data_IF_237727836895
#
_entry.id   IF_237727836895
#
_cell.length_a   1.000
_cell.length_b   1.000
_cell.length_c   1.000
_cell.angle_alpha   90.00
_cell.angle_beta   90.00
_cell.angle_gamma   90.00
#
_symmetry.space_group_name_H-M   'P 1'
#
loop_
_entity.id
_entity.type
_entity.pdbx_description
1 polymer ?
#
# COMPACT_ATOMS: atom_id res chain seq x y z
N UNK A 1 15.04 5.81 -80.03
CA UNK A 1 14.92 4.43 -78.88
C UNK A 1 16.06 4.16 -78.84
N UNK A 2 16.87 4.00 -77.67
CA UNK A 2 18.29 3.48 -77.48
C UNK A 2 17.82 2.62 -76.13
N UNK A 3 18.60 1.09 -75.81
CA UNK A 3 18.08 0.17 -74.91
C UNK A 3 19.20 0.74 -74.17
N UNK A 4 19.03 1.10 -72.60
CA UNK A 4 19.77 1.13 -71.43
C UNK A 4 20.44 -0.32 -71.54
N UNK A 5 22.03 -0.33 -71.21
CA UNK A 5 22.79 -1.27 -70.79
C UNK A 5 22.68 -1.37 -69.83
N UNK A 6 22.32 -2.87 -68.88
CA UNK A 6 22.42 -2.96 -67.32
C UNK A 6 23.76 -3.43 -67.34
N UNK A 7 24.69 -2.58 -66.23
CA UNK A 7 26.16 -2.73 -65.81
C UNK A 7 25.82 -4.06 -64.76
N UNK A 8 26.30 -4.99 -65.12
CA UNK A 8 26.25 -6.30 -63.95
C UNK A 8 27.41 -6.18 -62.95
N UNK A 9 27.11 -6.12 -62.30
CA UNK A 9 28.51 -6.14 -61.01
C UNK A 9 28.27 -7.20 -60.08
N UNK A 10 29.27 -7.81 -60.18
CA UNK A 10 29.93 -9.42 -59.44
C UNK A 10 29.54 -8.94 -58.09
N UNK A 11 29.05 -10.22 -57.27
CA UNK A 11 27.89 -10.08 -55.85
C UNK A 11 29.33 -11.46 -55.62
N UNK A 12 30.24 -10.78 -54.88
CA UNK A 12 30.99 -11.44 -54.05
C UNK A 12 30.61 -12.06 -52.74
N UNK A 13 30.01 -13.23 -52.84
CA UNK A 13 29.53 -14.20 -51.52
C UNK A 13 30.86 -14.51 -50.89
N UNK A 14 31.60 -13.56 -49.50
CA UNK A 14 32.31 -14.13 -48.92
C UNK A 14 31.27 -15.19 -48.32
N UNK A 15 31.60 -16.32 -47.95
CA UNK A 15 31.68 -17.60 -46.90
C UNK A 15 32.69 -17.52 -46.04
N UNK A 16 32.41 -17.06 -44.70
CA UNK A 16 33.26 -17.25 -44.05
C UNK A 16 33.37 -18.64 -43.42
N UNK A 17 34.43 -19.25 -43.59
CA UNK A 17 35.49 -20.87 -43.63
C UNK A 17 36.39 -20.70 -42.19
N UNK A 18 36.29 -21.65 -41.49
CA UNK A 18 37.43 -21.33 -40.14
C UNK A 18 38.40 -21.30 -40.66
N UNK A 19 38.86 -21.48 -41.94
CA UNK A 19 40.44 -22.20 -41.81
C UNK A 19 41.11 -21.11 -43.53
N UNK A 20 41.27 -19.69 -42.65
CA UNK A 20 42.29 -18.62 -43.06
C UNK A 20 44.12 -18.99 -42.82
N UNK A 21 44.09 -19.80 -42.62
CA UNK A 21 45.35 -19.60 -42.49
C UNK A 21 46.68 -20.16 -43.26
N UNK A 22 46.40 -20.70 -44.72
CA UNK A 22 47.34 -20.97 -45.58
C UNK A 22 47.45 -20.17 -46.87
N UNK A 23 46.86 -18.77 -46.68
CA UNK A 23 47.38 -18.15 -48.11
C UNK A 23 48.88 -17.22 -48.21
N UNK A 24 49.72 -17.19 -46.73
CA UNK A 24 50.55 -16.15 -46.77
C UNK A 24 51.44 -16.77 -46.83
N UNK A 25 52.43 -17.48 -47.31
CA UNK A 25 53.08 -18.25 -47.21
C UNK A 25 54.40 -17.76 -48.46
N UNK A 26 53.69 -16.71 -49.47
CA UNK A 26 54.99 -16.81 -50.22
C UNK A 26 54.84 -14.92 -50.97
N UNK A 27 54.68 -14.09 -49.52
CA UNK A 27 54.84 -12.63 -50.04
C UNK A 27 55.82 -12.60 -49.10
N UNK A 28 56.74 -11.13 -49.37
CA UNK A 28 57.49 -10.85 -48.83
C UNK A 28 57.31 -10.27 -47.90
N UNK A 29 58.18 -10.02 -46.32
CA UNK A 29 57.85 -10.08 -45.12
C UNK A 29 57.04 -8.45 -44.58
N UNK A 30 57.20 -7.74 -45.40
CA UNK A 30 56.87 -6.51 -45.23
C UNK A 30 55.73 -6.02 -46.11
N UNK A 31 54.84 -7.36 -46.87
CA UNK A 31 53.68 -6.92 -47.60
C UNK A 31 52.43 -7.88 -46.23
N UNK A 32 53.24 -8.84 -45.51
CA UNK A 32 52.45 -9.12 -44.70
C UNK A 32 52.46 -8.95 -43.82
N UNK A 33 52.99 -7.93 -43.38
CA UNK A 33 52.83 -7.09 -41.94
C UNK A 33 51.94 -6.20 -42.44
N UNK A 34 51.82 -5.45 -43.86
CA UNK A 34 50.66 -4.54 -43.70
C UNK A 34 49.30 -5.02 -44.35
N UNK A 35 49.37 -6.67 -44.46
CA UNK A 35 47.90 -6.76 -44.73
C UNK A 35 47.21 -7.55 -43.13
N UNK A 36 48.48 -7.98 -42.55
CA UNK A 36 47.61 -8.36 -41.13
C UNK A 36 47.40 -7.22 -40.40
N UNK A 37 47.96 -6.40 -40.54
CA UNK A 37 47.29 -4.83 -40.08
C UNK A 37 46.45 -4.13 -40.68
N UNK A 38 46.45 -4.36 -42.00
CA UNK A 38 44.80 -4.22 -42.35
C UNK A 38 43.12 -5.02 -42.21
N UNK A 39 43.79 -6.19 -41.97
CA UNK A 39 42.80 -7.18 -41.49
C UNK A 39 42.71 -6.94 -39.77
N UNK A 40 43.32 -6.51 -39.56
CA UNK A 40 43.22 -6.31 -38.22
C UNK A 40 42.28 -4.78 -37.35
N UNK A 41 42.61 -3.53 -38.39
CA UNK A 41 41.93 -2.79 -38.64
C UNK A 41 40.62 -2.63 -39.48
N UNK A 42 40.31 -3.44 -39.78
CA UNK A 42 38.88 -3.87 -40.45
C UNK A 42 38.55 -4.85 -39.68
N UNK A 43 38.97 -5.43 -38.99
CA UNK A 43 38.46 -6.20 -37.69
C UNK A 43 37.99 -5.46 -36.93
N UNK A 44 38.33 -4.57 -36.44
CA UNK A 44 38.28 -3.31 -35.35
C UNK A 44 37.19 -2.40 -35.72
N UNK A 45 36.89 -2.10 -37.13
CA UNK A 45 35.95 -1.33 -37.63
C UNK A 45 34.32 -1.87 -37.91
N UNK A 46 34.79 -3.71 -37.94
CA UNK A 46 33.53 -4.39 -38.24
C UNK A 46 32.80 -4.37 -37.18
N UNK A 47 33.84 -4.87 -35.92
CA UNK A 47 33.54 -4.45 -34.26
C UNK A 47 32.85 -3.80 -33.54
N UNK A 48 33.15 -2.35 -34.27
CA UNK A 48 33.06 -0.84 -34.12
C UNK A 48 31.64 -0.98 -34.58
N UNK A 49 31.21 -1.06 -35.94
CA UNK A 49 29.64 -1.07 -36.27
C UNK A 49 29.08 -1.89 -36.03
N UNK A 50 29.55 -3.11 -35.55
CA UNK A 50 28.66 -4.08 -34.84
C UNK A 50 28.04 -3.52 -33.52
N UNK A 51 28.67 -3.17 -32.67
CA UNK A 51 28.56 -2.69 -31.48
C UNK A 51 27.60 -0.96 -31.59
N UNK A 52 28.10 -0.22 -32.24
CA UNK A 52 27.49 0.75 -32.46
C UNK A 52 25.81 0.27 -33.05
N UNK A 53 25.87 -0.85 -34.47
CA UNK A 53 24.58 -1.16 -34.80
C UNK A 53 23.48 -1.93 -33.59
N UNK A 54 24.19 -2.56 -32.96
CA UNK A 54 23.63 -3.13 -31.87
C UNK A 54 23.35 -2.18 -30.59
N UNK A 55 23.81 -1.21 -30.09
CA UNK A 55 23.71 -0.13 -28.99
C UNK A 55 22.38 0.57 -30.11
N UNK A 56 22.30 0.67 -31.25
CA UNK A 56 20.48 1.55 -32.01
C UNK A 56 19.96 0.95 -31.81
N UNK A 57 19.94 -0.35 -32.12
CA UNK A 57 18.65 -1.20 -31.96
C UNK A 57 18.13 -1.59 -30.73
N UNK A 58 19.04 -1.69 -29.91
CA UNK A 58 19.07 -2.02 -28.20
C UNK A 58 18.27 -0.50 -27.31
N UNK A 59 18.04 0.96 -28.19
CA UNK A 59 17.58 1.84 -27.79
C UNK A 59 16.20 2.08 -28.29
N UNK A 60 15.92 1.16 -28.97
CA UNK A 60 14.40 1.62 -30.10
C UNK A 60 13.33 0.56 -29.64
N UNK A 61 11.98 1.20 -28.85
CA UNK A 61 10.66 0.25 -29.02
C UNK A 61 10.55 -0.73 -27.58
N UNK A 62 10.42 -0.29 -25.95
CA UNK A 62 10.48 -0.71 -25.03
C UNK A 62 8.83 0.34 -25.29
N UNK A 63 8.04 0.08 -25.37
CA UNK A 63 6.45 -0.02 -25.60
C UNK A 63 6.02 0.64 -24.03
N UNK A 64 5.99 1.90 -24.03
CA UNK A 64 6.01 2.24 -22.88
C UNK A 64 4.91 1.50 -21.45
N UNK A 65 5.54 1.16 -20.74
CA UNK A 65 4.54 0.15 -19.46
C UNK A 65 3.65 0.68 -19.39
N UNK A 66 2.34 -0.27 -20.26
CA UNK A 66 0.93 0.12 -19.91
C UNK A 66 0.61 0.80 -18.57
N UNK A 67 0.03 1.93 -18.46
CA UNK A 67 -0.22 2.27 -17.04
C UNK A 67 -1.79 2.18 -16.80
N UNK A 68 -2.23 2.48 -15.69
CA UNK A 68 -3.75 2.41 -15.35
C UNK A 68 -3.75 3.37 -14.44
N UNK A 69 -5.04 4.21 -14.94
CA UNK A 69 -5.58 5.40 -14.14
C UNK A 69 -6.21 4.74 -12.73
N UNK A 70 -6.72 6.05 -11.93
CA UNK A 70 -7.37 4.96 -10.91
C UNK A 70 -8.40 4.69 -10.80
N UNK A 71 -9.23 5.12 -11.72
CA UNK A 71 -10.86 4.83 -12.38
C UNK A 71 -11.23 3.64 -13.17
N UNK A 72 -9.84 3.20 -13.67
CA UNK A 72 -9.68 1.67 -14.41
C UNK A 72 -9.37 0.67 -13.83
N UNK A 73 -9.33 0.41 -12.35
CA UNK A 73 -8.98 -0.67 -11.60
C UNK A 73 -9.65 -0.49 -10.06
N UNK A 74 -10.35 -1.17 -9.90
CA UNK A 74 -10.80 -1.33 -8.33
C UNK A 74 -9.81 -1.68 -6.75
N UNK A 75 -9.68 -0.79 -6.16
CA UNK A 75 -9.15 -1.10 -5.13
C UNK A 75 -10.08 -0.75 -3.68
N UNK A 76 -10.16 -1.29 -2.58
CA UNK A 76 -10.31 -1.40 -1.43
C UNK A 76 -8.92 -0.89 -0.42
N UNK A 77 -9.54 -0.18 0.24
CA UNK A 77 -8.30 0.22 1.95
C UNK A 77 -6.68 0.40 1.30
N UNK A 78 -6.89 1.37 0.28
CA UNK A 78 -5.81 2.24 -0.71
C UNK A 78 -4.76 3.11 0.18
N UNK A 79 -3.44 1.87 0.25
CA UNK A 79 -2.10 2.47 1.34
C UNK A 79 -1.16 2.96 0.60
N UNK A 80 -1.20 4.21 0.03
CA UNK A 80 -0.46 4.81 -0.38
C UNK A 80 1.06 5.36 0.21
N UNK A 81 2.36 4.58 0.35
CA UNK A 81 3.88 5.09 0.37
C UNK A 81 4.39 5.99 -0.22
N UNK A 82 5.13 7.23 0.10
CA UNK A 82 5.54 8.06 -1.14
C UNK A 82 6.97 7.53 -0.26
N UNK A 83 7.68 7.20 -1.21
CA UNK A 83 9.59 6.51 -1.13
C UNK A 83 10.02 7.26 -2.13
N UNK A 84 11.18 8.15 -1.68
CA UNK A 84 12.20 8.75 -2.49
C UNK A 84 11.28 9.58 -3.69
N UNK A 85 11.46 9.20 -5.01
CA UNK A 85 10.58 9.90 -5.76
C UNK A 85 9.25 9.41 -6.87
N UNK A 86 8.80 8.42 -6.07
CA UNK A 86 7.67 7.01 -6.50
C UNK A 86 6.76 6.69 -5.24
N UNK A 87 5.19 6.82 -5.64
CA UNK A 87 4.28 6.30 -4.64
C UNK A 87 3.93 4.98 -5.11
N UNK A 88 4.28 3.80 -4.14
CA UNK A 88 3.69 2.77 -3.47
C UNK A 88 2.48 2.15 -3.25
N UNK A 89 1.36 1.98 -4.26
CA UNK A 89 -0.32 1.71 -3.40
C UNK A 89 -0.07 0.23 -3.10
N UNK A 90 -0.72 -0.10 -1.61
CA UNK A 90 -0.55 -1.32 -1.55
C UNK A 90 -2.12 -1.43 -1.74
N UNK A 91 -2.57 -2.90 -2.03
CA UNK A 91 -3.79 -3.62 -2.48
C UNK A 91 -3.78 -5.17 -1.88
N UNK A 92 -4.73 -5.52 -1.07
CA UNK A 92 -4.92 -6.82 -0.90
C UNK A 92 -5.61 -7.56 -2.03
N UNK A 93 -4.82 -8.20 -2.60
CA UNK A 93 -5.57 -8.76 -3.94
C UNK A 93 -4.82 -9.68 -4.27
N UNK A 94 -5.10 -11.32 -5.16
CA UNK A 94 -6.45 -10.89 -5.52
C UNK A 94 -7.37 -11.58 -5.23
N UNK A 95 -8.68 -11.02 -5.92
CA UNK A 95 -9.61 -11.68 -5.50
C UNK A 95 -10.52 -13.04 -5.79
N UNK A 96 -9.65 -13.72 -6.64
CA UNK A 96 -9.57 -14.93 -7.34
C UNK A 96 -8.48 -16.03 -6.55
N UNK A 97 -8.54 -16.27 -4.82
CA UNK A 97 -7.96 -17.17 -4.15
C UNK A 97 -6.62 -16.83 -4.11
N UNK A 98 -6.41 -15.15 -4.33
CA UNK A 98 -4.96 -14.72 -3.84
C UNK A 98 -4.94 -14.52 -2.53
N UNK A 99 -3.78 -15.29 -2.22
CA UNK A 99 -3.14 -15.05 -0.38
C UNK A 99 -2.18 -13.94 -0.55
N UNK A 100 -2.12 -12.90 -0.76
CA UNK A 100 -0.98 -11.91 -0.49
C UNK A 100 -1.33 -10.72 -0.99
N UNK A 101 -0.19 -9.92 -1.00
CA UNK A 101 -0.32 -8.36 -1.25
C UNK A 101 0.35 -8.22 -2.94
N UNK A 102 -0.37 -6.95 -3.41
CA UNK A 102 0.11 -6.82 -4.45
C UNK A 102 0.18 -5.27 -4.24
N UNK A 103 1.38 -4.12 -5.29
CA UNK A 103 1.58 -3.13 -4.91
C UNK A 103 2.12 -2.44 -6.69
N UNK A 104 1.27 -1.26 -6.59
CA UNK A 104 1.56 -1.17 -7.90
C UNK A 104 1.99 0.39 -7.49
N UNK A 105 3.09 1.16 -8.64
CA UNK A 105 3.45 2.25 -8.80
C UNK A 105 3.39 3.78 -9.33
N UNK A 106 3.59 4.94 -9.40
CA UNK A 106 3.07 5.84 -9.34
C UNK A 106 4.51 7.15 -9.62
N UNK A 107 4.07 7.92 -10.67
CA UNK A 107 5.11 9.34 -10.48
C UNK A 107 3.96 9.93 -9.89
N UNK A 108 2.96 10.30 -10.46
CA UNK A 108 2.14 11.83 -10.12
C UNK A 108 0.51 10.89 -9.59
N UNK A 109 0.81 10.33 -9.14
CA UNK A 109 -1.11 9.94 -8.38
C UNK A 109 -1.80 9.27 -9.64
N UNK A 110 -1.90 9.65 -10.80
CA UNK A 110 -2.63 10.03 -11.46
C UNK A 110 -2.57 8.49 -12.02
N UNK A 111 -1.46 8.02 -12.99
CA UNK A 111 -0.98 6.48 -13.46
C UNK A 111 -0.05 5.61 -13.10
N UNK A 112 -0.37 4.90 -12.68
CA UNK A 112 0.02 3.61 -11.65
C UNK A 112 0.38 2.11 -13.13
N UNK A 113 1.01 1.71 -12.52
CA UNK A 113 1.65 0.27 -13.06
C UNK A 113 1.02 -0.84 -13.47
N UNK A 114 1.40 -1.61 -13.73
CA UNK A 114 0.26 -2.74 -13.49
C UNK A 114 1.10 -3.38 -11.97
N UNK A 115 -0.22 -4.03 -11.20
CA UNK A 115 0.40 -4.86 -9.72
C UNK A 115 1.41 -5.73 -10.15
N UNK A 116 2.08 -6.02 -9.13
CA UNK A 116 3.22 -6.31 -8.47
C UNK A 116 3.14 -7.73 -7.37
N UNK A 117 2.99 -8.49 -6.71
CA UNK A 117 2.95 -9.33 -6.12
C UNK A 117 4.45 -8.89 -5.20
N UNK A 118 4.25 -8.43 -3.64
CA UNK A 118 5.25 -8.17 -2.69
C UNK A 118 5.08 -9.07 -1.36
N UNK A 119 3.92 -9.54 -1.27
CA UNK A 119 3.57 -10.77 -0.38
C UNK A 119 3.05 -12.03 -1.20
N UNK A 120 3.77 -13.10 -0.97
CA UNK A 120 3.32 -14.57 -1.02
C UNK A 120 2.69 -15.14 0.37
N UNK A 121 1.68 -15.57 0.89
CA UNK A 121 1.97 -16.53 1.98
C UNK A 121 2.36 -18.15 1.65
N UNK A 122 2.88 -18.12 2.82
CA UNK A 122 3.22 -19.93 2.88
C UNK A 122 1.77 -20.53 2.66
N UNK A 123 2.46 -22.05 1.69
CA UNK A 123 1.18 -22.78 0.98
C UNK A 123 0.58 -23.27 2.55
N UNK A 124 1.08 -23.30 3.34
CA UNK A 124 0.52 -24.24 4.94
C UNK A 124 -0.29 -23.01 5.43
N UNK A 125 -0.56 -22.15 4.98
CA UNK A 125 -1.29 -20.61 5.53
C UNK A 125 -2.16 -20.85 4.53
N UNK A 126 -3.39 -21.40 5.76
CA UNK A 126 -4.59 -21.46 5.09
C UNK A 126 -5.96 -20.50 5.46
N UNK A 127 -5.17 -19.03 4.72
CA UNK A 127 -6.21 -18.04 5.06
C UNK A 127 -6.71 -17.97 4.19
N UNK A 128 -8.42 -17.27 4.72
CA UNK A 128 -9.50 -17.05 3.55
C UNK A 128 -9.57 -15.77 3.13
N UNK A 129 -9.34 -14.65 3.36
CA UNK A 129 -9.05 -12.98 2.95
C UNK A 129 -7.84 -12.74 3.69
N UNK A 130 -7.26 -11.46 3.01
CA UNK A 130 -5.70 -10.63 3.39
C UNK A 130 -6.89 -9.26 2.83
N UNK A 131 -6.87 -8.52 4.47
CA UNK A 131 -7.20 -6.98 4.79
C UNK A 131 -6.23 -6.04 4.77
N UNK A 132 -6.23 -5.07 4.16
CA UNK A 132 -6.04 -3.54 4.64
C UNK A 132 -4.52 -3.27 4.88
N UNK A 133 -3.61 -3.93 3.79
CA UNK A 133 -1.99 -4.12 4.34
C UNK A 133 -1.87 -2.62 4.37
N UNK A 134 -0.82 -2.01 5.02
CA UNK A 134 0.28 -0.86 5.58
C UNK A 134 1.20 -0.86 5.56
N UNK A 135 1.85 -0.64 4.93
CA UNK A 135 3.77 -0.67 4.72
C UNK A 135 4.29 0.68 5.53
N UNK A 136 4.65 0.41 6.25
CA UNK A 136 5.57 1.77 6.96
C UNK A 136 7.32 1.34 7.13
N UNK A 137 8.02 2.45 6.86
CA UNK A 137 9.15 2.47 6.99
C UNK A 137 9.60 2.72 9.09
N UNK A 138 10.31 2.29 9.33
CA UNK A 138 10.91 1.60 10.34
C UNK A 138 12.41 0.92 10.92
N UNK A 139 12.82 1.28 11.52
CA UNK A 139 14.16 0.77 11.98
C UNK A 139 15.30 0.70 10.47
N UNK A 140 15.37 0.95 9.63
CA UNK A 140 16.00 0.65 8.04
C UNK A 140 15.39 0.21 7.55
N UNK A 141 13.91 -0.51 7.55
CA UNK A 141 13.82 -1.70 7.21
C UNK A 141 11.84 -1.01 6.38
N UNK A 142 11.01 -1.65 5.61
CA UNK A 142 10.10 -1.71 5.54
C UNK A 142 8.96 -3.13 6.07
N UNK A 143 8.26 -2.56 6.81
CA UNK A 143 7.31 -3.24 7.74
C UNK A 143 5.58 -3.48 7.13
N UNK A 144 5.28 -4.29 6.51
CA UNK A 144 3.93 -4.82 6.15
C UNK A 144 3.32 -5.15 7.20
N UNK A 145 1.82 -4.39 7.46
CA UNK A 145 0.89 -4.83 8.56
C UNK A 145 -0.33 -5.53 7.65
N UNK A 146 -1.16 -6.21 7.62
CA UNK A 146 -2.06 -6.51 6.98
C UNK A 146 -3.07 -8.00 7.78
N UNK A 147 -3.94 -8.15 8.00
CA UNK A 147 -5.29 -8.42 8.66
C UNK A 147 -5.16 -10.12 7.61
N UNK A 148 -4.78 -10.87 8.34
CA UNK A 148 -5.54 -12.40 7.59
C UNK A 148 -6.27 -12.52 8.61
N UNK A 149 -7.58 -13.55 7.62
CA UNK A 149 -8.65 -14.36 8.06
C UNK A 149 -8.57 -15.74 7.54
N UNK A 150 -9.58 -16.24 8.72
CA UNK A 150 -8.93 -18.16 8.44
C UNK A 150 -10.77 -18.42 8.33
N UNK A 151 -10.73 -19.75 8.53
CA UNK A 151 -12.04 -20.42 8.63
C UNK A 151 -12.23 -20.64 10.25
N UNK A 152 -13.38 -20.62 10.97
CA UNK A 152 -13.28 -20.56 12.52
C UNK A 152 -12.66 -22.60 12.79
N UNK A 153 -12.25 -22.36 13.53
CA UNK A 153 -11.42 -23.32 14.52
C UNK A 153 -12.74 -23.84 15.43
N UNK A 154 -12.80 -24.93 15.40
CA UNK A 154 -13.46 -26.18 16.40
C UNK A 154 -12.85 -25.80 17.75
N UNK A 155 -13.64 -25.83 18.99
CA UNK A 155 -12.68 -25.99 20.47
C UNK A 155 -12.17 -27.26 20.58
N UNK A 156 -12.90 -28.48 19.97
CA UNK A 156 -12.10 -29.29 19.90
C UNK A 156 -10.81 -30.01 18.57
N UNK A 157 -11.00 -29.23 18.01
CA UNK A 157 -10.13 -29.27 16.53
C UNK A 157 -7.94 -29.46 17.10
N UNK A 158 -8.29 -30.97 16.92
CA UNK A 158 -6.53 -31.22 17.32
C UNK A 158 -5.91 -30.77 16.03
N UNK A 159 -6.21 -30.96 14.43
CA UNK A 159 -5.29 -30.12 13.69
C UNK A 159 -5.00 -28.51 13.19
N UNK A 160 -5.88 -27.77 14.04
CA UNK A 160 -5.34 -26.41 13.82
C UNK A 160 -4.47 -26.39 14.40
N UNK A 161 -4.18 -25.11 13.24
CA UNK A 161 -2.56 -24.54 13.65
C UNK A 161 -2.81 -24.07 14.59
N UNK A 162 -0.71 -23.76 15.39
CA UNK A 162 -1.23 -23.80 16.83
C UNK A 162 -1.46 -21.88 17.09
N UNK A 163 -1.13 -21.32 16.18
CA UNK A 163 -0.79 -20.05 15.81
C UNK A 163 -3.01 -19.40 16.06
N UNK A 164 -3.71 -19.99 15.71
CA UNK A 164 -5.40 -19.97 15.44
C UNK A 164 -5.75 -20.78 16.51
N UNK A 165 -6.99 -19.56 17.29
CA UNK A 165 -7.65 -20.15 18.15
C UNK A 165 -8.97 -20.14 17.98
N UNK A 166 -10.00 -20.76 18.83
CA UNK A 166 -11.91 -20.80 18.99
C UNK A 166 -11.46 -19.14 19.21
N UNK A 167 -12.82 -18.56 18.36
CA UNK A 167 -13.17 -17.20 19.04
C UNK A 167 -14.85 -17.24 19.74
N UNK A 168 -14.53 -17.03 20.43
CA UNK A 168 -15.85 -16.97 21.51
C UNK A 168 -16.31 -15.51 21.36
N UNK A 169 -17.62 -15.13 21.85
CA UNK A 169 -18.43 -13.87 21.86
C UNK A 169 -17.86 -13.05 22.74
N UNK A 170 -17.87 -11.90 23.13
CA UNK A 170 -17.23 -10.86 24.09
C UNK A 170 -18.44 -9.95 24.29
N UNK A 171 -19.64 -10.10 24.31
CA UNK A 171 -20.53 -9.35 23.90
C UNK A 171 -20.61 -8.42 24.84
N UNK A 172 -20.92 -7.05 24.67
CA UNK A 172 -21.15 -6.12 26.18
C UNK A 172 -22.45 -5.75 25.93
N UNK A 173 -23.41 -5.35 27.15
CA UNK A 173 -24.96 -5.30 27.28
C UNK A 173 -25.21 -4.55 26.17
N UNK A 174 -26.56 -4.61 25.39
CA UNK A 174 -27.10 -3.82 24.36
C UNK A 174 -26.51 -4.13 23.35
N UNK A 175 -25.27 -4.54 22.74
CA UNK A 175 -24.63 -4.88 21.74
C UNK A 175 -25.15 -6.55 21.07
N UNK A 176 -25.37 -6.50 19.67
CA UNK A 176 -25.20 -7.83 19.16
C UNK A 176 -24.04 -8.24 18.05
N UNK A 177 -22.90 -9.15 18.17
CA UNK A 177 -21.89 -9.41 17.43
C UNK A 177 -22.29 -10.11 16.30
N UNK A 178 -21.45 -9.92 15.25
CA UNK A 178 -21.94 -10.77 13.76
C UNK A 178 -20.98 -12.04 13.87
N UNK A 179 -20.89 -12.66 12.69
CA UNK A 179 -19.95 -13.55 12.08
C UNK A 179 -18.58 -14.00 12.63
N UNK A 180 -18.61 -14.80 14.06
CA UNK A 180 -17.40 -14.99 14.60
C UNK A 180 -16.25 -16.23 13.60
N UNK A 181 -15.28 -15.12 13.47
CA UNK A 181 -14.16 -15.69 11.93
C UNK A 181 -12.84 -15.52 12.94
N UNK A 182 -12.10 -16.41 12.79
CA UNK A 182 -10.52 -16.27 13.49
C UNK A 182 -10.08 -15.05 12.35
N UNK A 183 -9.41 -14.08 12.78
CA UNK A 183 -8.62 -12.77 12.19
C UNK A 183 -7.65 -12.16 13.26
N UNK A 184 -6.61 -11.93 12.85
CA UNK A 184 -5.47 -11.09 13.48
C UNK A 184 -4.87 -10.10 12.26
N UNK A 185 -3.74 -9.32 12.92
CA UNK A 185 -2.91 -8.25 12.06
C UNK A 185 -1.46 -9.28 12.37
N UNK A 186 -1.19 -9.77 11.02
CA UNK A 186 0.63 -10.57 11.14
C UNK A 186 1.12 -9.17 10.43
N UNK A 187 2.37 -9.53 11.01
CA UNK A 187 3.31 -8.33 10.31
C UNK A 187 4.43 -9.03 9.47
N UNK A 188 4.73 -8.39 8.59
CA UNK A 188 5.71 -8.93 7.64
C UNK A 188 7.31 -7.67 7.65
N UNK A 189 8.71 -8.30 6.84
CA UNK A 189 9.55 -7.16 7.13
C UNK A 189 9.93 -7.44 5.32
N UNK A 190 10.54 -6.50 4.74
CA UNK A 190 11.43 -6.57 3.66
C UNK A 190 12.40 -5.45 3.72
N UNK A 191 13.61 -5.37 3.19
CA UNK A 191 14.60 -4.53 3.03
C UNK A 191 14.10 -3.43 1.16
N UNK A 192 12.80 -3.82 0.89
CA UNK A 192 12.62 -2.70 -0.20
C UNK A 192 10.83 -2.97 0.02
N UNK A 193 10.59 -1.55 -0.59
CA UNK A 193 8.90 -1.15 -0.63
C UNK A 193 8.27 -2.93 -1.67
N UNK A 194 9.02 -2.66 -2.26
CA UNK A 194 8.37 -4.25 -3.55
C UNK A 194 8.70 -5.44 -3.27
N UNK A 195 8.86 -5.18 -1.87
CA UNK A 195 9.15 -6.71 -0.95
C UNK A 195 10.80 -7.54 -1.64
N UNK A 196 11.07 -8.72 -1.44
CA UNK A 196 9.69 -9.61 -0.74
C UNK A 196 9.62 -9.58 0.42
N UNK A 197 7.91 -9.24 1.01
CA UNK A 197 8.04 -9.43 2.47
C UNK A 197 7.86 -11.00 3.25
N UNK A 198 8.64 -10.77 4.42
CA UNK A 198 8.16 -12.23 5.01
C UNK A 198 7.68 -11.73 6.59
N UNK A 199 6.75 -13.01 7.19
CA UNK A 199 6.22 -12.95 8.34
C UNK A 199 7.63 -13.01 9.67
N UNK A 200 7.43 -11.86 10.25
CA UNK A 200 8.33 -11.48 11.73
C UNK A 200 7.77 -12.96 12.75
N UNK A 201 7.14 -13.47 12.55
CA UNK A 201 6.80 -14.56 13.45
C UNK A 201 5.63 -15.12 12.29
N UNK A 202 5.35 -16.67 12.77
CA UNK A 202 3.75 -16.98 12.38
C UNK A 202 2.66 -16.72 13.21
N UNK A 203 1.88 -16.79 12.89
CA UNK A 203 0.82 -16.13 13.45
C UNK A 203 0.52 -14.67 13.66
N UNK A 204 -0.48 -14.61 14.06
CA UNK A 204 -0.84 -12.58 14.44
C UNK A 204 -0.30 -11.92 15.52
N UNK A 205 0.10 -10.79 15.71
CA UNK A 205 1.05 -10.21 16.45
C UNK A 205 -0.05 -10.05 17.36
N UNK A 206 -1.68 -9.70 17.00
CA UNK A 206 -2.67 -9.22 18.25
C UNK A 206 -2.89 -10.61 18.82
N UNK A 207 -3.71 -10.38 19.84
CA UNK A 207 -3.96 -11.87 20.72
C UNK A 207 -4.77 -13.03 19.91
N UNK A 208 -4.56 -14.13 19.72
CA UNK A 208 -5.17 -14.80 18.80
C UNK A 208 -6.36 -15.71 19.34
N UNK A 209 -7.02 -15.30 20.47
CA UNK A 209 -8.64 -15.31 20.62
C UNK A 209 -9.11 -14.22 20.51
N UNK A 210 -8.80 -13.48 19.74
CA UNK A 210 -9.32 -11.31 19.56
C UNK A 210 -9.43 -12.00 18.27
N UNK A 211 -10.63 -11.12 17.24
CA UNK A 211 -10.90 -10.63 16.42
C UNK A 211 -10.31 -9.50 16.09
N UNK A 212 -9.47 -9.49 15.43
CA UNK A 212 -8.35 -7.98 15.38
C UNK A 212 -8.00 -7.81 14.20
N UNK A 213 -8.02 -6.35 13.60
CA UNK A 213 -8.02 -6.25 12.48
C UNK A 213 -7.62 -4.96 12.35
N UNK A 214 -6.74 -4.40 10.93
CA UNK A 214 -6.20 -3.00 10.73
C UNK A 214 -5.62 -2.69 11.65
N UNK A 215 -3.79 -2.70 11.71
CA UNK A 215 -3.42 -2.96 12.61
C UNK A 215 -2.30 -1.66 12.12
N UNK A 216 -2.27 -0.08 11.94
CA UNK A 216 -0.83 0.67 12.19
C UNK A 216 0.03 0.68 13.32
N UNK A 217 1.34 1.13 12.38
CA UNK A 217 2.41 1.26 13.20
C UNK A 217 2.59 3.07 13.70
N UNK A 218 2.72 2.47 14.86
CA UNK A 218 3.38 4.48 15.36
C UNK A 218 4.36 4.15 16.21
N UNK A 219 5.54 5.32 16.07
CA UNK A 219 6.21 5.14 16.79
C UNK A 219 6.19 7.04 17.83
N UNK A 220 6.41 6.48 19.27
CA UNK A 220 6.57 7.26 20.28
C UNK A 220 7.36 6.93 21.31
N UNK A 221 8.21 8.15 21.26
CA UNK A 221 9.73 8.32 21.85
C UNK A 221 10.52 6.89 21.74
N UNK A 222 10.38 6.66 20.46
CA UNK A 222 11.50 5.39 20.31
C UNK A 222 10.55 4.25 20.40
N UNK A 223 9.74 3.55 21.29
CA UNK A 223 8.72 2.93 21.56
C UNK A 223 7.79 2.49 20.46
N UNK A 224 7.81 1.62 19.08
CA UNK A 224 7.00 1.21 18.38
C UNK A 224 5.62 0.82 19.12
N UNK A 225 4.47 1.30 18.52
CA UNK A 225 3.11 0.80 19.29
C UNK A 225 2.57 0.40 17.47
N UNK A 226 1.50 -0.92 18.27
CA UNK A 226 0.78 -1.03 17.05
C UNK A 226 -0.89 -0.37 17.56
N UNK A 227 -1.58 0.33 16.96
CA UNK A 227 -3.39 0.75 17.18
C UNK A 227 -3.79 -0.18 16.25
N UNK A 228 -4.49 -1.17 16.62
CA UNK A 228 -5.66 -1.76 16.09
C UNK A 228 -7.13 -2.31 16.16
N UNK A 229 -8.18 -3.04 15.78
CA UNK A 229 -9.39 -2.48 15.85
C UNK A 229 -9.54 -4.16 16.66
N UNK A 230 -10.11 -3.85 17.30
CA UNK A 230 -11.01 -5.48 18.15
C UNK A 230 -12.36 -5.69 17.75
N UNK A 231 -12.86 -6.29 16.95
CA UNK A 231 -13.55 -5.96 15.88
C UNK A 231 -14.94 -6.36 16.52
N UNK A 232 -16.17 -5.39 16.22
CA UNK A 232 -17.38 -5.40 16.59
C UNK A 232 -17.96 -6.91 16.69
N UNK A 233 -17.58 -7.87 15.37
CA UNK A 233 -18.37 -9.14 15.27
C UNK A 233 -18.24 -9.67 16.70
N UNK A 234 -17.03 -9.57 17.46
CA UNK A 234 -16.67 -10.11 18.94
C UNK A 234 -17.26 -9.63 19.75
N UNK A 235 -17.52 -8.33 19.83
CA UNK A 235 -17.72 -7.68 21.49
C UNK A 235 -18.75 -6.51 20.88
N UNK A 236 -19.33 -6.87 19.92
CA UNK A 236 -20.67 -6.01 20.27
C UNK A 236 -20.29 -4.58 19.93
N UNK A 237 -19.76 -3.80 20.21
CA UNK A 237 -19.49 -2.59 20.00
C UNK A 237 -17.72 -2.38 19.56
N UNK A 238 -17.42 -1.92 18.35
CA UNK A 238 -15.72 -2.41 18.03
C UNK A 238 -14.97 -1.75 19.24
N UNK A 239 -13.70 -1.91 19.39
CA UNK A 239 -12.82 -1.19 20.15
C UNK A 239 -11.70 -0.60 19.58
N UNK A 240 -11.24 0.73 19.56
CA UNK A 240 -9.64 0.85 19.22
C UNK A 240 -8.72 1.07 20.68
N UNK A 241 -7.55 -0.27 20.14
CA UNK A 241 -6.71 -0.46 20.96
C UNK A 241 -5.50 -0.15 20.42
N UNK A 242 -4.41 -0.57 21.23
CA UNK A 242 -3.05 -0.01 21.11
C UNK A 242 -2.24 -0.35 22.04
N UNK A 243 -0.98 -1.48 21.76
CA UNK A 243 -0.13 -1.71 22.63
C UNK A 243 1.26 -1.75 21.71
N UNK A 244 2.02 -1.38 22.95
CA UNK A 244 3.55 -1.37 22.81
C UNK A 244 4.08 -2.51 22.08
N UNK A 245 4.86 -2.51 20.62
CA UNK A 245 5.92 -3.78 20.51
C UNK A 245 7.48 -3.95 20.68
N UNK A 246 7.68 -4.84 20.78
CA UNK A 246 8.98 -5.41 20.67
C UNK A 246 10.00 -4.62 19.42
N UNK A 247 10.92 -4.16 19.46
CA UNK A 247 11.58 -3.26 18.42
C UNK A 247 11.61 -4.11 17.12
N UNK A 248 11.50 -5.50 16.91
CA UNK A 248 11.47 -6.53 15.90
C UNK A 248 10.17 -6.69 15.52
N UNK A 249 9.05 -6.31 16.10
CA UNK A 249 7.87 -5.73 15.44
C UNK A 249 6.72 -7.15 16.08
N UNK A 250 7.54 -7.91 16.74
CA UNK A 250 7.17 -9.45 16.44
C UNK A 250 5.94 -10.19 17.45
N UNK A 251 6.10 -9.02 18.67
CA UNK A 251 5.36 -9.04 20.11
C UNK A 251 4.97 -8.16 20.14
N UNK A 252 3.72 -7.69 21.16
CA UNK A 252 3.87 -6.92 22.03
C UNK A 252 4.09 -6.90 23.37
N UNK A 253 4.87 -5.95 24.10
CA UNK A 253 5.63 -5.97 25.31
C UNK A 253 4.97 -5.60 26.69
N UNK A 254 3.79 -4.93 26.24
CA UNK A 254 2.18 -4.95 27.15
C UNK A 254 0.89 -5.32 26.67
N UNK A 255 0.53 -5.67 27.72
CA UNK A 255 -1.24 -5.43 27.35
C UNK A 255 -1.65 -4.78 26.75
N UNK A 256 -2.62 -5.03 25.87
CA UNK A 256 -3.29 -3.97 25.12
C UNK A 256 -4.47 -3.32 25.81
N UNK A 257 -4.17 -1.79 25.60
CA UNK A 257 -4.96 -0.39 26.20
C UNK A 257 -6.24 -0.48 24.77
N UNK A 258 -7.45 0.19 25.78
CA UNK A 258 -8.88 0.32 24.81
C UNK A 258 -8.27 2.08 24.81
N UNK A 259 -8.35 2.32 23.74
CA UNK A 259 -8.06 3.91 23.64
C UNK A 259 -9.90 4.35 23.60
N UNK A 260 -10.71 3.95 22.85
CA UNK A 260 -12.03 4.44 22.95
C UNK A 260 -13.22 3.19 22.05
N UNK A 261 -14.22 3.62 21.77
CA UNK A 261 -15.45 2.54 21.01
C UNK A 261 -15.57 3.03 19.89
N UNK A 262 -16.26 2.35 19.35
CA UNK A 262 -17.33 2.76 18.34
C UNK A 262 -18.20 3.59 18.24
N UNK A 263 -19.06 3.68 19.15
CA UNK A 263 -20.51 4.41 19.51
C UNK A 263 -20.08 5.55 20.43
N UNK A 264 -18.63 5.80 20.22
CA UNK A 264 -18.50 7.48 20.99
C UNK A 264 -18.93 8.52 20.09
N UNK A 265 -19.60 8.43 19.25
CA UNK A 265 -20.30 9.48 18.69
C UNK A 265 -21.60 9.06 18.10
N UNK A 266 -22.52 10.07 19.14
CA UNK A 266 -23.76 10.01 18.12
C UNK A 266 -24.12 9.55 16.86
N UNK A 267 -25.11 8.14 16.49
CA UNK A 267 -25.28 8.12 15.28
C UNK A 267 -24.56 7.20 14.63
N UNK A 268 -22.74 7.10 15.13
CA UNK A 268 -22.42 6.32 14.79
C UNK A 268 -22.95 4.47 15.11
N UNK A 269 -22.20 4.03 13.93
CA UNK A 269 -22.27 2.15 14.24
C UNK A 269 -21.43 1.71 15.69
N UNK A 270 -21.48 0.38 14.78
CA UNK A 270 -20.45 -0.67 15.96
C UNK A 270 -18.91 -0.60 15.29
N UNK A 271 -18.50 -0.11 14.10
CA UNK A 271 -17.42 -0.60 13.64
C UNK A 271 -16.28 0.37 13.69
N UNK A 272 -14.98 -0.15 13.97
CA UNK A 272 -13.94 0.64 13.72
C UNK A 272 -13.00 0.11 13.06
N UNK A 273 -12.68 1.02 12.16
CA UNK A 273 -11.85 0.30 11.39
C UNK A 273 -10.48 1.02 10.62
N UNK A 274 -9.86 0.95 9.88
CA UNK A 274 -8.59 1.45 8.94
C UNK A 274 -8.03 2.78 10.15
N UNK A 275 -7.39 2.47 11.58
CA UNK A 275 -7.09 3.87 11.95
C UNK A 275 -5.26 3.73 11.32
N UNK A 276 -4.85 5.66 11.36
CA UNK A 276 -4.25 5.72 10.73
C UNK A 276 -3.71 6.93 11.88
N UNK A 277 -2.73 7.10 12.15
CA UNK A 277 -2.07 8.34 12.62
C UNK A 277 -0.81 9.53 12.39
N UNK A 278 -1.26 10.07 12.96
CA UNK A 278 -0.16 11.47 12.64
C UNK A 278 -0.20 12.58 13.74
N UNK A 279 1.09 12.75 13.22
CA UNK A 279 1.49 14.38 14.61
C UNK A 279 1.98 15.64 14.21
N UNK A 280 1.24 16.04 12.75
CA UNK A 280 1.41 17.42 12.39
C UNK A 280 2.04 18.61 13.65
N UNK A 281 2.65 18.90 12.95
CA UNK A 281 3.68 20.05 13.91
C UNK A 281 2.56 21.25 14.91
N UNK A 282 1.54 21.54 14.15
CA UNK A 282 0.34 22.45 14.37
C UNK A 282 -0.73 21.48 15.18
N UNK A 283 -0.86 20.11 15.31
CA UNK A 283 -2.04 20.07 15.70
C UNK A 283 -1.97 18.83 16.55
N UNK A 284 -0.64 18.43 17.02
CA UNK A 284 -0.19 17.42 17.93
C UNK A 284 -0.76 15.71 17.29
N UNK A 285 -0.63 14.68 17.89
CA UNK A 285 -1.64 13.64 17.92
C UNK A 285 -2.53 13.79 17.62
N UNK A 286 -2.91 13.28 15.80
CA UNK A 286 -4.18 12.49 15.54
C UNK A 286 -4.07 11.38 15.27
N UNK A 287 -5.49 11.16 15.11
CA UNK A 287 -5.88 9.92 14.48
C UNK A 287 -6.40 9.90 13.32
N UNK A 288 -7.57 9.13 12.63
CA UNK A 288 -8.84 9.18 11.47
C UNK A 288 -8.80 7.75 11.59
N UNK A 289 -9.88 7.05 11.49
CA UNK A 289 -10.57 5.87 11.65
C UNK A 289 -12.00 5.72 10.62
N UNK A 290 -12.36 4.65 10.19
CA UNK A 290 -13.53 4.75 9.76
C UNK A 290 -14.86 3.83 10.84
N UNK A 291 -16.02 4.48 10.16
CA UNK A 291 -17.39 3.91 10.86
C UNK A 291 -19.00 4.28 10.20
N UNK A 292 -19.72 3.20 9.99
CA UNK A 292 -20.71 4.04 9.40
C UNK A 292 -21.47 5.13 10.65
N UNK A 293 -21.80 6.04 9.85
CA UNK A 293 -22.76 6.85 10.27
C UNK A 293 -24.38 6.96 9.76
N UNK A 294 -25.19 7.20 10.71
CA UNK A 294 -26.64 7.24 10.23
C UNK A 294 -26.81 8.34 9.25
N UNK A 295 -27.60 8.00 7.69
CA UNK A 295 -27.81 8.70 6.98
C UNK A 295 -26.61 9.22 6.08
N UNK A 296 -25.01 9.06 6.20
CA UNK A 296 -23.91 9.20 5.86
C UNK A 296 -23.19 8.25 5.18
N UNK A 297 -23.74 6.37 5.25
CA UNK A 297 -22.85 5.57 5.01
C UNK A 297 -21.36 5.83 5.63
N UNK A 298 -20.28 4.87 4.84
CA UNK A 298 -19.29 4.77 5.54
C UNK A 298 -18.31 5.98 5.64
N UNK A 299 -18.00 6.38 6.56
CA UNK A 299 -17.21 7.97 6.45
C UNK A 299 -15.37 7.50 7.57
N UNK A 300 -14.80 8.40 7.36
CA UNK A 300 -13.48 8.88 7.78
C UNK A 300 -14.00 9.90 8.81
N UNK A 301 -13.47 9.64 9.92
CA UNK A 301 -13.46 10.08 11.36
C UNK A 301 -12.17 10.33 11.70
N UNK A 302 -12.20 11.64 12.69
CA UNK A 302 -11.07 11.94 13.08
C UNK A 302 -11.04 12.41 15.05
N UNK A 303 -9.70 11.96 15.06
CA UNK A 303 -9.77 12.44 16.84
C UNK A 303 -8.25 13.11 17.16
N UNK A 304 -8.41 13.52 18.03
CA UNK A 304 -6.71 13.71 18.54
C UNK A 304 -6.66 13.45 20.50
N UNK A 305 -5.21 13.29 20.29
CA UNK A 305 -4.82 12.58 21.62
C UNK A 305 -4.75 14.23 22.53
N UNK A 306 -5.50 14.31 23.71
CA UNK A 306 -5.41 15.68 24.47
C UNK A 306 -3.70 15.86 25.19
N UNK A 307 -3.44 14.25 25.49
CA UNK A 307 -2.00 14.71 26.29
C UNK A 307 -0.92 14.69 25.20
N UNK A 308 -1.41 14.15 24.02
CA UNK A 308 -0.53 14.27 22.81
C UNK A 308 0.57 12.96 22.68
N UNK A 309 -0.25 11.93 23.57
CA UNK A 309 0.61 10.59 24.13
C UNK A 309 -0.63 9.82 23.46
N UNK A 310 0.18 8.37 22.49
CA UNK A 310 -1.08 7.19 21.83
C UNK A 310 -2.02 6.71 23.00
N UNK A 311 -1.60 6.98 24.24
CA UNK A 311 -2.87 6.80 25.64
C UNK A 311 -3.93 7.61 25.88
N UNK A 312 -3.62 8.95 25.10
CA UNK A 312 -5.11 10.00 24.68
C UNK A 312 -5.11 10.29 26.17
N UNK A 313 -6.41 11.18 26.93
CA UNK A 313 -7.43 10.75 26.80
C UNK A 313 -7.66 11.67 24.69
N UNK A 314 -8.85 10.64 23.75
CA UNK A 314 -8.87 11.16 22.70
C UNK A 314 -10.08 12.09 22.77
N UNK A 315 -10.61 12.84 22.11
CA UNK A 315 -11.26 13.64 21.57
C UNK A 315 -11.64 14.12 20.50
N UNK A 316 -13.54 13.25 19.60
CA UNK A 316 -13.91 13.46 18.59
C UNK A 316 -13.91 15.18 18.18
N UNK A 317 -13.24 14.86 16.93
CA UNK A 317 -13.46 15.74 16.07
C UNK A 317 -15.12 15.42 14.97
N UNK A 318 -15.39 16.69 14.11
CA UNK A 318 -15.92 16.59 13.29
C UNK A 318 -15.48 15.64 12.27
N UNK A 319 -16.27 14.78 11.71
CA UNK A 319 -16.07 13.72 10.40
C UNK A 319 -15.50 14.80 9.58
N UNK A 320 -14.56 13.71 9.15
CA UNK A 320 -13.23 14.10 7.63
C UNK A 320 -14.10 13.71 6.78
N UNK A 321 -14.89 12.69 6.02
CA UNK A 321 -15.33 12.24 5.29
C UNK A 321 -16.61 11.81 5.30
N UNK A 322 -17.53 12.14 4.48
CA UNK A 322 -18.92 11.43 4.95
C UNK A 322 -20.05 11.43 3.73
N UNK A 323 -19.41 10.65 2.82
CA UNK A 323 -20.16 10.50 1.14
C UNK A 323 -19.91 8.69 0.89
N UNK A 324 -20.41 8.17 1.64
CA UNK A 324 -20.01 6.72 1.48
C UNK A 324 -18.73 5.93 1.38
N UNK A 325 -16.89 6.33 2.00
CA UNK A 325 -16.55 6.08 1.40
C UNK A 325 -15.33 6.22 3.06
N UNK A 326 -14.40 5.63 3.22
CA UNK A 326 -13.72 5.54 4.22
C UNK A 326 -12.42 4.07 3.80
N UNK A 327 -11.83 4.00 5.19
CA UNK A 327 -10.56 3.00 5.18
C UNK A 327 -9.49 4.17 4.68
N UNK A 328 -9.69 5.19 5.64
CA UNK A 328 -8.76 6.69 4.54
C UNK A 328 -7.25 6.39 5.49
N UNK A 329 -6.20 6.60 4.87
CA UNK A 329 -5.04 6.86 5.57
C UNK A 329 -4.42 8.45 4.83
N UNK A 330 -3.73 9.24 5.35
CA UNK A 330 -2.51 10.87 5.08
C UNK A 330 -1.63 10.16 4.29
N UNK A 331 -1.09 10.70 3.65
CA UNK A 331 0.32 10.80 3.11
C UNK A 331 1.05 12.26 2.98
N UNK A 332 2.18 12.54 2.73
CA UNK A 332 2.24 14.46 2.15
C UNK A 332 2.97 13.50 0.49
N UNK A 333 2.53 14.15 -0.18
CA UNK A 333 3.07 14.66 -1.55
C UNK A 333 4.29 14.85 -1.85
N UNK A 334 5.32 14.73 -3.17
CA UNK A 334 6.53 15.00 -3.08
C UNK A 334 6.44 16.76 -2.90
N UNK A 335 5.58 17.46 -3.32
CA UNK A 335 5.76 18.88 -3.36
C UNK A 335 5.10 19.28 -2.17
N UNK A 336 4.71 18.44 -0.92
CA UNK A 336 4.43 18.72 0.19
C UNK A 336 3.24 18.98 0.56
N UNK A 337 2.25 18.38 -0.26
CA UNK A 337 0.35 18.64 -0.03
C UNK A 337 0.38 17.71 0.85
N UNK A 338 -0.22 17.69 1.75
CA UNK A 338 -1.01 16.45 2.06
C UNK A 338 -2.54 15.98 1.74
N UNK A 339 -2.69 14.55 1.61
CA UNK A 339 -3.67 14.42 0.78
C UNK A 339 -4.66 13.02 1.57
N UNK A 340 -5.81 13.22 1.90
CA UNK A 340 -6.28 11.82 2.28
C UNK A 340 -6.51 10.91 1.14
N UNK A 341 -6.56 9.84 1.01
CA UNK A 341 -6.77 8.79 0.30
C UNK A 341 -7.57 7.79 1.07
N UNK A 342 -8.68 7.08 0.44
CA UNK A 342 -9.83 6.12 1.01
C UNK A 342 -10.29 5.70 -0.54
N UNK A 343 -11.14 4.81 -0.04
CA UNK A 343 -11.49 4.06 -0.68
C UNK A 343 -13.51 4.52 -1.41
N UNK A 344 -13.91 4.62 -2.15
CA UNK A 344 -15.45 4.91 -2.42
C UNK A 344 -16.11 4.78 -3.78
N UNK A 345 -16.99 3.94 -3.77
CA UNK A 345 -18.28 3.97 -2.66
C UNK A 345 -17.88 2.92 -1.76
N UNK A 346 -18.77 2.93 -0.25
CA UNK A 346 -18.24 1.21 0.67
C UNK A 346 -19.11 0.43 -0.27
N UNK A 347 -18.50 -0.41 -1.64
CA UNK A 347 -19.37 -1.35 -2.36
C UNK A 347 -18.45 -2.00 -3.40
N UNK A 348 -19.23 -3.24 -4.08
CA UNK A 348 -18.43 -3.72 -4.82
C UNK A 348 -17.79 -3.12 -6.29
N UNK A 349 -17.87 -1.74 -6.14
CA UNK A 349 -17.44 -0.80 -7.33
C UNK A 349 -16.42 0.26 -6.84
N UNK A 350 -15.65 0.35 -5.72
CA UNK A 350 -15.22 0.61 -5.22
C UNK A 350 -13.29 1.49 -5.37
N UNK A 351 -13.03 2.53 -5.46
CA UNK A 351 -12.21 3.48 -6.69
C UNK A 351 -11.39 3.74 -5.53
N UNK A 352 -9.98 4.26 -5.82
CA UNK A 352 -9.22 5.20 -5.14
C UNK A 352 -9.33 6.25 -4.85
N UNK A 353 -9.97 7.35 -4.06
CA UNK A 353 -9.95 8.67 -4.14
C UNK A 353 -8.84 9.92 -3.19
N UNK A 354 -8.61 10.51 -3.45
CA UNK A 354 -7.42 11.14 -3.37
C UNK A 354 -8.07 12.96 -2.98
N UNK A 355 -7.98 13.42 -2.29
CA UNK A 355 -8.34 14.72 -1.84
C UNK A 355 -6.87 15.54 -1.01
N UNK A 356 -7.33 16.70 -1.79
CA UNK A 356 -5.79 17.83 -0.64
C UNK A 356 -6.64 18.14 0.85
N UNK A 357 -5.67 17.87 1.46
CA UNK A 357 -6.13 18.34 2.86
C UNK A 357 -5.33 19.61 3.39
N UNK A 358 -5.97 20.24 4.58
CA UNK A 358 -5.49 21.00 5.35
C UNK A 358 -5.40 21.15 6.88
N UNK A 359 -4.16 21.30 7.04
CA UNK A 359 -3.89 20.82 8.36
C UNK A 359 -4.15 22.30 9.22
N UNK A 360 -5.26 22.25 10.31
CA UNK A 360 -5.61 23.25 11.16
C UNK A 360 -5.42 22.70 12.65
N UNK A 361 -5.79 23.62 13.30
CA UNK A 361 -5.72 23.71 14.88
C UNK A 361 -6.86 22.40 15.24
N UNK A 362 -7.91 22.71 14.93
CA UNK A 362 -9.23 21.98 14.59
C UNK A 362 -8.94 20.31 14.51
N UNK A 363 -8.19 20.28 13.19
CA UNK A 363 -8.21 19.09 12.74
C UNK A 363 -7.41 19.07 11.51
N UNK A 364 -8.03 18.42 10.52
CA UNK A 364 -7.35 18.32 9.13
C UNK A 364 -9.11 18.05 8.44
N UNK A 365 -9.25 19.08 7.23
CA UNK A 365 -10.29 19.63 6.07
C UNK A 365 -9.46 19.48 5.04
N UNK A 366 -10.77 19.23 4.10
CA UNK A 366 -10.63 18.86 2.65
C UNK A 366 -10.31 20.52 2.09
N UNK A 367 -9.24 20.33 1.49
CA UNK A 367 -8.76 21.85 0.60
C UNK A 367 -9.78 21.82 -0.58
N UNK A 368 -10.33 20.78 -1.36
CA UNK A 368 -11.17 20.61 -2.25
C UNK A 368 -12.61 20.92 -2.26
N UNK A 369 -13.47 22.28 -2.35
CA UNK A 369 -14.44 22.54 -2.53
C UNK A 369 -15.08 21.61 -3.81
N UNK A 370 -15.79 20.61 -3.80
CA UNK A 370 -15.92 19.83 -5.00
C UNK A 370 -17.24 20.47 -6.01
N UNK A 371 -17.04 20.89 -6.91
CA UNK A 371 -17.92 21.76 -7.64
C UNK A 371 -19.19 21.62 -8.23
N UNK A 372 -19.22 20.05 -8.04
CA UNK A 372 -20.15 18.92 -8.67
C UNK A 372 -21.22 18.44 -7.38
N UNK A 373 -21.29 18.86 -6.49
CA UNK A 373 -21.95 18.18 -5.34
C UNK A 373 -22.06 19.17 -3.86
N UNK A 374 -23.47 19.16 -3.46
CA UNK A 374 -23.58 19.83 -2.57
C UNK A 374 -22.91 19.79 -1.24
N UNK A 375 -21.64 20.46 -0.99
CA UNK A 375 -20.37 20.96 -0.15
C UNK A 375 -21.47 20.25 1.30
N UNK A 376 -21.02 19.83 2.58
CA UNK A 376 -21.57 19.93 3.66
C UNK A 376 -21.93 20.99 3.82
N UNK A 377 -23.21 21.27 4.18
CA UNK A 377 -23.61 22.53 4.72
C UNK A 377 -23.33 23.00 5.98
N UNK A 378 -22.28 24.05 6.02
CA UNK A 378 -21.36 24.67 7.44
C UNK A 378 -22.70 25.07 8.32
N UNK A 379 -22.81 24.03 9.41
CA UNK A 379 -23.84 24.18 10.59
C UNK A 379 -23.24 25.66 10.77
N UNK A 380 -24.36 27.14 10.91
CA UNK A 380 -23.57 28.09 11.38
C UNK A 380 -23.46 27.85 12.50
N UNK A 381 -22.40 28.18 12.89
CA UNK A 381 -21.94 28.55 14.34
C UNK A 381 -23.18 29.04 15.42
N UNK A 382 -23.85 28.77 15.79
CA UNK A 382 -24.99 29.20 16.36
C UNK A 382 -24.71 30.46 17.43
N UNK A 383 -24.29 31.18 17.19
CA UNK A 383 -23.92 32.48 18.58
C UNK A 383 -25.23 32.40 19.22
N UNK A 384 -24.80 31.57 20.44
CA UNK A 384 -26.23 31.58 21.57
C UNK A 384 -26.59 32.58 21.62
N UNK A 385 -27.47 33.44 21.21
CA UNK A 385 -28.21 34.97 21.96
C UNK A 385 -28.90 34.66 23.23
N UNK A 386 -27.95 34.56 24.03
CA UNK A 386 -29.11 34.57 25.00
C UNK A 386 -30.08 35.23 25.03
N UNK A 387 -31.31 35.12 24.98
CA UNK A 387 -32.64 35.86 25.74
C UNK A 387 -33.10 35.87 27.28
N UNK A 388 -32.38 36.54 28.28
CA UNK A 388 -33.17 36.28 29.58
C UNK A 388 -34.39 36.43 29.86
N UNK A 389 -35.08 35.16 30.33
CA UNK A 389 -36.45 35.20 30.71
C UNK A 389 -36.82 35.63 32.12
N UNK A 390 -37.59 36.53 31.98
CA UNK A 390 -38.01 37.03 33.30
C UNK A 390 -39.06 35.78 34.19
#
# INVERSE_FOLDING_TARGET
MRPLRFLFTPVIKITASQNSTEICYNLPTSCRDIIQQKVLDMKKLIHSLFSLTVLVTLGVYAEPAKTWTRDEFQIRDPFVLPDGDTYYLYESKPWSGGKGVAVRTSKDLDHWTDKEMVLLLPPDVKNTAVWAPEVHKYDGAYWLFTTLTFDPVKPDAKDAPSYLKPIQPMLEQGFKGGNLQPRGVWVFRSKSPKGPFKPVKMGSVTPAEWMCLDGTLWVEDGVPWMVFCHEWCQTGNGRMMAAPMSKDLSRFTAEPIELFRAACIPGAGHVTDGPFLMKPKSSGLRMIWSNFLKGSGYCVLQCQSKSGKITGPWHMHTPLYTRDGGHGMIFQRHDGQMMLSLHQPNSKNERMKLYPLQVTWEGFSRCDWDPLGPGPRRVPNGRGTEKGVE
#
